data_IF_710653804049
#
_entry.id   IF_710653804049
#
_cell.length_a   1.000
_cell.length_b   1.000
_cell.length_c   1.000
_cell.angle_alpha   90.00
_cell.angle_beta   90.00
_cell.angle_gamma   90.00
#
_symmetry.space_group_name_H-M   'P 1'
#
loop_
_entity.id
_entity.type
_entity.pdbx_description
1 polymer ?
#
# COMPACT_ATOMS: atom_id res chain seq x y z
N UNK A 1 -22.04 43.35 -28.71
CA UNK A 1 -21.27 43.52 -29.78
C UNK A 1 -19.87 43.57 -29.62
N UNK A 2 -19.50 42.07 -30.48
CA UNK A 2 -18.40 41.58 -30.81
C UNK A 2 -18.43 41.39 -32.06
N UNK A 3 -17.30 41.77 -33.19
CA UNK A 3 -18.03 41.95 -34.55
C UNK A 3 -16.80 40.42 -34.77
N UNK A 4 -16.91 39.34 -35.47
CA UNK A 4 -16.21 39.16 -36.03
C UNK A 4 -16.15 38.72 -37.27
N UNK A 5 -14.90 39.25 -37.81
CA UNK A 5 -14.49 39.43 -39.26
C UNK A 5 -14.20 38.01 -40.00
N UNK A 6 -15.49 37.44 -41.08
CA UNK A 6 -15.00 36.32 -41.59
C UNK A 6 -14.38 36.52 -42.53
N UNK A 7 -12.88 35.70 -41.94
CA UNK A 7 -11.46 35.60 -43.31
C UNK A 7 -11.94 34.90 -44.66
N UNK A 8 -12.59 35.72 -45.40
CA UNK A 8 -13.20 34.14 -46.40
C UNK A 8 -12.09 34.03 -47.41
N UNK A 9 -11.30 32.51 -47.01
CA UNK A 9 -10.61 32.05 -47.59
C UNK A 9 -10.85 31.31 -48.84
N UNK A 10 -10.26 32.17 -49.93
CA UNK A 10 -10.80 31.44 -51.45
C UNK A 10 -9.62 30.43 -51.91
N UNK A 11 -9.68 29.45 -51.46
CA UNK A 11 -8.75 27.90 -51.92
C UNK A 11 -9.39 27.45 -52.96
N UNK A 12 -8.57 27.13 -54.24
CA UNK A 12 -8.69 26.66 -55.52
C UNK A 12 -9.43 25.90 -55.92
N UNK A 13 -10.25 25.13 -56.12
CA UNK A 13 -10.70 24.18 -57.47
C UNK A 13 -10.80 22.84 -57.12
N UNK A 14 -10.72 22.38 -55.61
CA UNK A 14 -10.39 21.04 -55.39
C UNK A 14 -10.94 20.68 -53.96
N UNK A 15 -12.19 19.42 -53.88
CA UNK A 15 -13.37 19.34 -53.06
C UNK A 15 -13.13 19.33 -51.28
N UNK A 16 -13.33 20.39 -51.54
CA UNK A 16 -13.72 21.42 -49.97
C UNK A 16 -14.07 19.73 -48.66
N UNK A 17 -14.87 18.74 -49.23
CA UNK A 17 -15.34 18.07 -48.27
C UNK A 17 -14.71 17.05 -47.79
N UNK A 18 -13.34 16.59 -48.88
CA UNK A 18 -12.80 15.63 -48.09
C UNK A 18 -11.75 15.78 -47.08
N UNK A 19 -11.24 17.92 -47.04
CA UNK A 19 -10.70 18.34 -45.72
C UNK A 19 -11.59 18.67 -44.92
N UNK A 20 -12.78 18.70 -45.29
CA UNK A 20 -13.45 19.22 -43.89
C UNK A 20 -13.66 17.42 -42.74
N UNK A 21 -13.88 16.12 -43.52
CA UNK A 21 -13.86 15.24 -42.90
C UNK A 21 -12.72 14.81 -42.27
N UNK A 22 -11.18 14.99 -42.91
CA UNK A 22 -10.32 14.76 -41.87
C UNK A 22 -10.47 15.71 -41.07
N UNK A 23 -10.64 16.68 -40.88
CA UNK A 23 -10.22 17.72 -39.67
C UNK A 23 -11.43 17.30 -38.54
N UNK A 24 -12.31 17.19 -39.05
CA UNK A 24 -13.51 16.05 -37.93
C UNK A 24 -13.41 15.43 -37.42
N UNK A 25 -12.40 14.30 -38.08
CA UNK A 25 -12.00 12.95 -37.52
C UNK A 25 -10.68 13.53 -36.78
N UNK A 26 -9.67 13.84 -36.75
CA UNK A 26 -8.50 14.33 -36.18
C UNK A 26 -9.02 15.06 -34.86
N UNK A 27 -10.45 16.18 -35.11
CA UNK A 27 -10.51 16.65 -33.16
C UNK A 27 -11.80 15.20 -32.91
N UNK A 28 -11.99 14.18 -33.61
CA UNK A 28 -12.73 13.57 -32.77
C UNK A 28 -11.90 12.61 -31.90
N UNK A 29 -10.80 12.31 -32.75
CA UNK A 29 -9.31 11.25 -32.16
C UNK A 29 -8.89 12.45 -31.03
N UNK A 30 -8.83 13.30 -30.71
CA UNK A 30 -8.38 14.32 -29.62
C UNK A 30 -8.86 14.74 -28.72
N UNK A 31 -10.45 14.29 -29.12
CA UNK A 31 -11.37 14.44 -27.41
C UNK A 31 -12.10 12.99 -27.37
N UNK A 32 -11.31 11.90 -27.21
CA UNK A 32 -11.49 10.96 -26.63
C UNK A 32 -10.39 10.67 -24.99
N UNK A 33 -9.90 11.53 -24.69
CA UNK A 33 -8.97 11.21 -23.80
C UNK A 33 -9.18 10.14 -22.84
N UNK A 34 -9.35 8.93 -23.08
CA UNK A 34 -9.67 7.74 -21.91
C UNK A 34 -9.12 8.37 -20.77
N UNK A 35 -10.13 9.36 -20.25
CA UNK A 35 -9.85 9.06 -18.84
C UNK A 35 -10.26 7.80 -17.72
N UNK A 36 -9.04 6.85 -18.44
CA UNK A 36 -9.09 5.28 -17.42
C UNK A 36 -9.92 6.27 -15.91
N UNK A 37 -10.56 5.47 -15.64
CA UNK A 37 -11.74 5.97 -14.31
C UNK A 37 -10.70 4.47 -14.03
N UNK A 38 -9.73 5.46 -13.03
CA UNK A 38 -9.43 5.14 -12.15
C UNK A 38 -10.42 4.28 -11.07
N UNK A 39 -10.24 2.74 -10.44
CA UNK A 39 -11.60 2.25 -9.73
C UNK A 39 -10.96 3.66 -8.63
N UNK A 40 -12.33 3.84 -8.15
CA UNK A 40 -12.45 4.44 -7.08
C UNK A 40 -12.06 3.40 -5.84
N UNK A 41 -11.34 3.42 -5.50
CA UNK A 41 -10.79 2.41 -4.12
C UNK A 41 -11.47 3.16 -2.82
N UNK A 42 -12.36 2.47 -2.07
CA UNK A 42 -12.84 2.67 -1.13
C UNK A 42 -11.55 2.22 0.19
N UNK A 43 -11.47 3.17 1.27
CA UNK A 43 -9.84 3.17 2.19
C UNK A 43 -10.32 1.93 2.81
N UNK A 44 -9.45 0.75 3.24
CA UNK A 44 -9.93 -0.39 4.26
C UNK A 44 -8.64 0.12 5.53
N UNK A 45 -9.26 -0.08 6.87
CA UNK A 45 -8.80 0.43 8.10
C UNK A 45 -8.51 -1.32 8.17
N UNK A 46 -6.99 -1.13 8.78
CA UNK A 46 -6.77 -2.48 9.39
C UNK A 46 -6.02 -2.21 10.61
N UNK A 47 -6.92 -3.36 11.59
CA UNK A 47 -6.22 -3.49 12.85
C UNK A 47 -5.64 -4.93 12.74
N UNK A 48 -4.49 -4.65 13.16
CA UNK A 48 -3.49 -5.71 13.41
C UNK A 48 -2.74 -6.23 14.51
N UNK A 49 -3.04 -7.37 15.18
CA UNK A 49 -2.59 -7.95 15.96
C UNK A 49 -1.58 -8.47 15.97
N UNK A 50 0.04 -8.15 16.24
CA UNK A 50 1.61 -8.50 15.88
C UNK A 50 1.99 -9.00 17.24
N UNK A 51 1.95 -10.74 16.77
CA UNK A 51 2.41 -11.59 17.84
C UNK A 51 3.98 -12.31 17.44
N UNK A 52 4.68 -12.12 18.06
CA UNK A 52 6.60 -12.42 17.92
C UNK A 52 6.74 -13.30 19.20
N UNK A 53 7.15 -14.80 18.39
CA UNK A 53 7.51 -15.62 19.68
C UNK A 53 9.11 -15.49 19.24
N UNK A 54 10.16 -15.26 19.98
CA UNK A 54 11.08 -15.44 20.32
C UNK A 54 11.87 -17.28 20.53
N UNK A 55 12.50 -17.71 19.77
CA UNK A 55 12.92 -18.69 19.77
C UNK A 55 14.74 -19.07 20.28
N UNK A 56 15.08 -20.26 20.82
CA UNK A 56 16.51 -20.43 21.11
C UNK A 56 17.01 -21.02 19.50
N UNK A 57 18.23 -21.36 19.60
CA UNK A 57 18.81 -21.89 18.57
C UNK A 57 18.53 -23.53 18.59
N UNK A 58 17.52 -23.44 19.10
CA UNK A 58 17.21 -25.26 18.90
C UNK A 58 15.63 -25.07 18.31
N UNK A 59 15.14 -23.76 18.28
CA UNK A 59 13.87 -23.68 17.89
C UNK A 59 12.36 -23.90 19.37
N UNK A 60 12.83 -23.99 20.23
CA UNK A 60 12.20 -24.08 21.55
C UNK A 60 11.65 -22.28 21.74
N UNK A 61 10.57 -22.32 22.34
CA UNK A 61 10.39 -21.00 23.21
C UNK A 61 11.48 -20.61 24.19
N UNK A 62 12.03 -19.57 23.79
CA UNK A 62 13.07 -18.46 24.71
C UNK A 62 12.13 -18.64 26.26
N UNK A 63 12.95 -19.37 27.15
CA UNK A 63 12.20 -19.06 28.88
C UNK A 63 13.03 -18.53 29.49
N UNK A 64 14.52 -18.19 29.43
CA UNK A 64 14.90 -17.38 30.21
C UNK A 64 16.43 -16.15 29.76
N UNK A 65 16.55 -15.83 30.06
CA UNK A 65 15.92 -14.49 30.68
C UNK A 65 14.95 -13.78 29.81
N UNK A 66 13.80 -12.80 29.82
CA UNK A 66 13.07 -12.09 29.40
C UNK A 66 14.43 -11.08 27.98
N UNK A 67 13.85 -11.18 26.90
CA UNK A 67 14.36 -10.93 25.80
C UNK A 67 13.62 -9.42 25.04
N UNK A 68 14.60 -8.19 24.90
CA UNK A 68 14.03 -7.13 23.95
C UNK A 68 13.55 -7.79 23.03
N UNK A 69 12.14 -7.22 22.39
CA UNK A 69 11.73 -7.24 21.08
C UNK A 69 11.66 -5.91 20.57
N UNK A 70 12.42 -5.20 19.59
CA UNK A 70 12.63 -4.01 18.99
C UNK A 70 11.38 -4.90 17.62
N UNK A 71 10.23 -4.18 17.80
CA UNK A 71 9.38 -3.74 16.45
C UNK A 71 9.72 -2.51 15.73
N UNK A 72 9.62 -3.55 14.14
CA UNK A 72 9.87 -1.66 13.14
C UNK A 72 8.45 -2.25 12.19
N UNK A 73 7.23 -1.13 12.04
CA UNK A 73 6.21 -1.72 11.75
C UNK A 73 6.20 -0.13 10.52
N UNK A 74 5.30 -0.27 9.10
CA UNK A 74 5.09 0.56 7.98
C UNK A 74 4.49 0.64 6.97
N UNK A 75 3.97 1.31 6.61
CA UNK A 75 2.80 1.12 5.44
C UNK A 75 3.98 1.51 4.30
N UNK A 76 3.79 0.51 2.84
CA UNK A 76 4.58 0.55 1.88
C UNK A 76 3.44 1.65 0.55
N UNK A 77 3.07 2.60 -0.11
CA UNK A 77 2.44 3.09 -1.00
C UNK A 77 2.97 2.76 -2.24
N UNK A 78 1.94 2.31 -3.02
CA UNK A 78 2.17 2.33 -4.70
C UNK A 78 3.94 2.67 -5.38
N UNK A 79 4.29 3.73 -4.82
CA UNK A 79 5.47 3.99 -5.05
C UNK A 79 6.16 4.02 -4.31
N UNK A 80 6.09 2.56 -3.39
CA UNK A 80 7.46 1.99 -2.67
C UNK A 80 7.68 3.37 -1.43
N UNK A 81 7.25 4.36 -0.95
CA UNK A 81 7.47 5.24 -0.19
C UNK A 81 7.06 4.54 0.94
N UNK A 82 7.80 4.51 1.86
CA UNK A 82 7.47 4.30 3.93
C UNK A 82 7.11 5.41 4.69
N UNK A 83 5.33 5.17 4.95
CA UNK A 83 4.63 5.91 5.59
C UNK A 83 3.97 5.23 6.61
N UNK A 84 3.52 5.87 7.48
CA UNK A 84 3.08 5.49 8.97
C UNK A 84 4.69 4.41 9.91
N UNK A 85 5.41 5.24 9.36
CA UNK A 85 6.58 4.54 10.32
C UNK A 85 6.60 4.55 11.86
N UNK A 86 6.83 3.46 11.94
CA UNK A 86 7.03 3.41 13.58
C UNK A 86 7.81 2.49 14.39
N UNK A 87 9.04 2.83 15.28
CA UNK A 87 9.74 1.89 15.85
C UNK A 87 9.30 1.90 17.17
N UNK A 88 8.78 0.43 17.91
CA UNK A 88 8.86 0.71 19.60
C UNK A 88 9.69 -0.52 20.01
N UNK A 89 9.42 -0.71 21.28
CA UNK A 89 10.33 -1.85 22.10
C UNK A 89 9.29 -2.31 23.01
N UNK A 90 9.50 -4.02 23.59
CA UNK A 90 8.93 -4.21 24.52
C UNK A 90 9.29 -6.06 25.08
N UNK A 91 9.23 -5.96 26.36
CA UNK A 91 10.69 -7.13 26.90
C UNK A 91 9.58 -8.03 26.59
N UNK A 92 9.86 -9.12 25.87
CA UNK A 92 9.00 -10.36 25.91
C UNK A 92 8.23 -11.37 26.87
N UNK A 93 6.89 -11.42 27.33
CA UNK A 93 6.47 -12.18 28.54
C UNK A 93 7.14 -13.94 28.63
N UNK A 94 6.71 -14.23 29.56
CA UNK A 94 6.88 -15.40 30.01
C UNK A 94 6.49 -16.22 28.89
N UNK A 95 7.25 -17.69 28.28
CA UNK A 95 7.75 -18.06 26.86
C UNK A 95 7.61 -17.19 25.53
N UNK A 96 8.85 -15.84 26.11
CA UNK A 96 9.56 -15.69 24.63
C UNK A 96 8.17 -14.63 23.52
N UNK A 97 7.53 -13.81 24.23
CA UNK A 97 5.95 -13.95 23.29
C UNK A 97 6.21 -12.47 23.65
N UNK A 98 6.43 -11.52 22.64
CA UNK A 98 5.70 -10.50 22.24
C UNK A 98 4.41 -9.87 21.31
N UNK A 99 3.75 -8.91 21.67
CA UNK A 99 2.40 -8.44 21.14
C UNK A 99 2.34 -6.83 21.22
N UNK A 100 1.85 -6.89 20.11
CA UNK A 100 1.45 -5.57 19.92
C UNK A 100 0.55 -5.14 19.02
N UNK A 101 -0.34 -3.90 19.46
CA UNK A 101 -1.72 -3.48 18.50
C UNK A 101 -1.39 -2.45 17.66
N UNK A 102 -1.50 -2.98 16.68
CA UNK A 102 -1.34 -1.59 15.35
C UNK A 102 -2.60 -1.82 14.44
N UNK A 103 -2.86 -0.27 14.09
CA UNK A 103 -3.52 0.39 13.11
C UNK A 103 -2.89 1.10 12.07
N UNK A 104 -3.65 0.60 10.54
CA UNK A 104 -3.25 0.98 9.36
C UNK A 104 -4.55 1.24 8.24
N UNK A 105 -4.36 2.00 7.43
CA UNK A 105 -5.15 2.79 6.25
C UNK A 105 -4.74 2.11 5.20
N UNK A 106 -5.52 1.36 4.41
CA UNK A 106 -4.63 1.03 3.16
C UNK A 106 -6.30 1.74 2.25
N UNK A 107 -5.29 2.93 1.34
CA UNK A 107 -5.96 3.75 0.52
C UNK A 107 -6.14 3.17 -0.86
N UNK A 108 -5.24 2.07 -1.75
CA UNK A 108 -4.91 1.97 -2.84
C UNK A 108 -4.21 0.14 -2.77
N UNK A 109 -5.15 -0.61 -3.28
CA UNK A 109 -4.77 -2.39 -3.49
C UNK A 109 -3.38 -2.63 -3.49
N UNK A 110 -2.27 -1.83 -4.18
CA UNK A 110 -0.92 -2.28 -4.43
C UNK A 110 -0.26 -1.09 -2.83
N UNK A 111 -1.06 -0.95 -1.69
CA UNK A 111 -0.30 -0.79 -0.81
C UNK A 111 -0.59 -2.03 0.65
N UNK A 112 0.78 -2.20 1.11
CA UNK A 112 1.34 -3.31 1.97
C UNK A 112 1.89 -2.58 3.21
N UNK A 113 1.27 -3.54 4.41
CA UNK A 113 1.72 -3.19 5.11
C UNK A 113 2.93 -4.44 5.84
N UNK A 114 3.70 -3.68 6.22
CA UNK A 114 4.96 -4.52 6.44
C UNK A 114 5.35 -4.38 8.39
N UNK A 115 5.65 -5.51 8.23
CA UNK A 115 5.40 -5.88 10.19
C UNK A 115 6.98 -6.72 10.59
N UNK A 116 8.12 -5.95 11.26
CA UNK A 116 9.49 -6.45 11.17
C UNK A 116 9.73 -6.74 12.81
N UNK A 117 10.36 -7.32 13.16
CA UNK A 117 11.25 -7.66 14.76
C UNK A 117 11.97 -8.22 14.69
N UNK A 118 12.82 -7.75 15.82
CA UNK A 118 14.26 -8.63 15.91
C UNK A 118 14.72 -8.29 17.13
N UNK A 119 15.45 -8.91 17.91
CA UNK A 119 16.08 -9.07 19.47
C UNK A 119 17.07 -8.60 19.71
N UNK A 120 17.94 -7.54 18.62
CA UNK A 120 19.01 -7.24 18.43
C UNK A 120 18.87 -5.49 18.56
N UNK A 121 18.36 -4.73 17.90
CA UNK A 121 18.31 -3.31 17.60
C UNK A 121 17.27 -2.87 16.40
N UNK A 122 17.09 -1.74 16.32
CA UNK A 122 16.21 -0.94 15.65
C UNK A 122 17.06 -0.68 14.68
N UNK A 123 17.87 -0.93 14.11
CA UNK A 123 19.80 -0.96 13.12
C UNK A 123 18.81 -2.02 11.45
N UNK A 124 17.89 -2.24 11.44
CA UNK A 124 17.76 -3.23 10.19
C UNK A 124 18.30 -4.28 9.73
N UNK A 125 19.17 -4.82 10.72
CA UNK A 125 20.08 -5.78 9.98
C UNK A 125 19.91 -6.67 10.40
N UNK A 126 18.75 -7.54 11.09
CA UNK A 126 18.71 -8.41 11.24
C UNK A 126 16.63 -8.96 11.79
N UNK A 127 16.19 -7.74 11.14
CA UNK A 127 14.75 -8.32 10.83
C UNK A 127 14.15 -9.54 10.31
N UNK A 128 13.27 -10.25 11.20
CA UNK A 128 12.15 -10.98 9.96
C UNK A 128 10.93 -10.07 9.83
N UNK A 129 10.48 -9.70 8.93
CA UNK A 129 9.84 -8.88 8.00
C UNK A 129 8.52 -9.79 7.69
N UNK A 130 7.23 -9.35 7.53
CA UNK A 130 5.94 -10.13 7.53
C UNK A 130 5.55 -8.98 6.77
N UNK A 131 5.06 -9.79 5.16
CA UNK A 131 3.89 -8.23 4.63
C UNK A 131 2.57 -9.14 4.72
N UNK A 132 1.66 -7.84 4.94
CA UNK A 132 0.31 -7.42 4.48
C UNK A 132 -0.07 -7.49 3.40
N UNK A 133 -0.71 -7.69 2.43
CA UNK A 133 -1.33 -7.72 0.88
C UNK A 133 -2.75 -7.54 1.19
N UNK A 134 -3.32 -6.55 0.16
CA UNK A 134 -4.68 -6.43 -0.22
C UNK A 134 -5.18 -7.59 -0.01
N UNK A 135 -4.65 -8.52 -1.15
CA UNK A 135 -5.19 -10.11 -1.33
C UNK A 135 -5.40 -10.51 -0.52
N UNK A 136 -5.08 -10.68 0.84
CA UNK A 136 -4.91 -11.23 2.22
C UNK A 136 -5.73 -10.74 2.94
N UNK A 137 -6.52 -9.40 2.92
CA UNK A 137 -7.34 -8.44 3.89
C UNK A 137 -8.50 -8.62 3.22
N UNK A 138 -8.85 -8.44 1.55
CA UNK A 138 -9.80 -8.51 0.83
C UNK A 138 -11.19 -9.68 1.25
N UNK A 139 -10.49 -11.16 1.50
CA UNK A 139 -11.75 -11.65 1.98
C UNK A 139 -12.19 -11.89 3.30
N UNK A 140 -11.39 -10.72 4.34
CA UNK A 140 -12.17 -10.49 5.57
C UNK A 140 -12.51 -9.04 6.01
N UNK A 141 -12.70 -7.95 4.98
CA UNK A 141 -13.40 -7.44 5.24
C UNK A 141 -14.98 -7.02 5.61
N UNK A 142 -15.09 -6.43 6.91
CA UNK A 142 -16.42 -6.16 7.15
C UNK A 142 -17.36 -5.19 6.51
N UNK A 143 -18.48 -4.94 6.66
CA UNK A 143 -19.21 -4.40 6.14
C UNK A 143 -19.20 -3.04 6.11
N UNK A 144 -18.23 -2.51 7.07
CA UNK A 144 -17.92 -1.20 7.39
C UNK A 144 -16.51 -0.92 7.12
N UNK A 145 -15.51 -1.72 6.34
CA UNK A 145 -14.42 -1.82 5.42
C UNK A 145 -13.09 -2.01 6.60
N UNK A 146 -13.53 -2.53 7.86
CA UNK A 146 -12.09 -2.89 8.52
C UNK A 146 -11.94 -4.48 8.56
N UNK A 147 -10.28 -4.47 8.59
CA UNK A 147 -10.36 -6.01 8.65
C UNK A 147 -9.53 -6.30 10.06
N UNK A 148 -9.66 -7.39 11.20
CA UNK A 148 -9.09 -7.39 12.54
C UNK A 148 -7.95 -8.45 11.87
N UNK A 149 -6.79 -8.52 11.92
CA UNK A 149 -6.05 -9.69 11.80
C UNK A 149 -4.85 -9.66 13.16
N UNK A 150 -4.85 -11.10 13.17
CA UNK A 150 -3.82 -11.67 13.59
C UNK A 150 -2.48 -12.16 12.89
N UNK A 151 -1.31 -11.55 13.21
CA UNK A 151 0.02 -12.29 12.46
C UNK A 151 0.75 -12.96 13.57
N UNK A 152 1.37 -14.12 13.75
CA UNK A 152 1.79 -14.60 14.52
C UNK A 152 3.27 -15.16 13.76
N UNK A 153 4.66 -14.49 14.44
CA UNK A 153 5.33 -15.20 13.64
C UNK A 153 7.09 -15.07 15.11
N UNK A 154 8.15 -16.18 14.20
CA UNK A 154 9.16 -15.84 15.21
C UNK A 154 10.69 -15.55 14.69
N UNK A 155 11.10 -14.86 15.60
CA UNK A 155 12.40 -14.57 16.00
C UNK A 155 13.79 -15.14 16.78
N UNK A 156 14.53 -14.90 16.38
CA UNK A 156 15.87 -16.14 16.78
C UNK A 156 16.65 -15.55 17.90
N UNK A 157 16.84 -15.79 18.78
CA UNK A 157 17.43 -15.25 20.20
C UNK A 157 19.12 -15.73 19.68
N UNK A 158 20.01 -14.64 19.44
CA UNK A 158 21.29 -14.91 19.27
C UNK A 158 22.20 -15.54 20.71
#
# INVERSE_FOLDING_TARGET
>A
MKIFNCINIKINGKSLRNIFIIIVFIFAFNFCGNKILEPEFDPIKVNVRMEVQVLDSTYHLYKRPFTQIYFTTYKLTSNNKKVDFSQSDTTSCPNGWGVKLLKFTLNNMDEKIILAASNENYNGVNYREIEINYDELEFRIDSLKNVNITKTFAIYYK
#
